data_IF_500709245487
#
_entry.id   IF_500709245487
#
_cell.length_a   1.000
_cell.length_b   1.000
_cell.length_c   1.000
_cell.angle_alpha   90.00
_cell.angle_beta   90.00
_cell.angle_gamma   90.00
#
_symmetry.space_group_name_H-M   'P 1'
#
loop_
_entity.id
_entity.type
_entity.pdbx_description
1 polymer ?
#
# COMPACT_ATOMS: atom_id res chain seq x y z
N UNK A 1 5.61 -16.87 -6.34
CA UNK A 1 5.22 -15.59 -5.91
C UNK A 1 5.12 -14.46 -6.74
N UNK A 2 3.73 -14.04 -6.49
CA UNK A 2 3.48 -13.03 -7.57
C UNK A 2 4.07 -11.92 -7.10
N UNK A 3 4.84 -11.50 -8.33
CA UNK A 3 5.45 -10.16 -7.45
C UNK A 3 4.28 -9.20 -7.92
N UNK A 4 4.17 -8.68 -6.77
CA UNK A 4 3.19 -7.03 -6.43
C UNK A 4 4.25 -5.80 -6.77
N UNK A 5 3.85 -5.01 -8.09
CA UNK A 5 4.73 -3.73 -8.27
C UNK A 5 3.49 -2.57 -7.21
N UNK A 6 4.77 -1.92 -6.68
CA UNK A 6 4.13 -0.29 -6.45
C UNK A 6 4.89 0.55 -7.15
N UNK A 7 4.04 1.55 -6.76
CA UNK A 7 4.93 2.68 -8.05
C UNK A 7 4.45 3.93 -7.49
N UNK A 8 5.43 4.92 -7.15
CA UNK A 8 4.36 6.43 -6.64
C UNK A 8 4.75 7.68 -8.04
N UNK A 9 3.58 8.02 -8.44
CA UNK A 9 3.11 8.99 -9.24
C UNK A 9 3.28 10.11 -8.75
N UNK A 10 4.03 11.11 -8.98
CA UNK A 10 3.91 12.76 -8.47
C UNK A 10 3.01 13.44 -9.65
N UNK A 11 2.33 14.04 -9.72
CA UNK A 11 1.59 14.83 -10.52
C UNK A 11 0.31 15.99 -9.63
N UNK A 12 0.10 16.84 -10.13
CA UNK A 12 -0.87 18.05 -9.75
C UNK A 12 -2.21 17.57 -8.64
N UNK A 13 -2.24 18.05 -7.68
CA UNK A 13 -3.37 17.14 -6.45
C UNK A 13 -4.95 17.22 -7.14
N UNK A 14 -5.11 16.32 -6.93
CA UNK A 14 -6.96 16.22 -7.09
C UNK A 14 -7.12 15.80 -8.89
N UNK A 15 -5.86 15.33 -9.66
CA UNK A 15 -5.84 15.27 -11.27
C UNK A 15 -6.22 16.61 -11.72
N UNK A 16 -5.93 17.44 -11.55
CA UNK A 16 -6.22 19.08 -12.35
C UNK A 16 -5.97 18.58 -13.93
N UNK A 17 -7.10 19.04 -14.65
CA UNK A 17 -7.58 19.26 -15.75
C UNK A 17 -6.02 20.09 -16.52
N UNK A 18 -5.12 19.96 -17.05
CA UNK A 18 -4.28 20.37 -17.93
C UNK A 18 -4.15 22.04 -18.15
N UNK A 19 -3.58 23.03 -17.73
CA UNK A 19 -3.94 24.61 -18.06
C UNK A 19 -4.94 25.08 -16.43
N UNK A 20 -4.58 24.66 -15.32
CA UNK A 20 -4.82 25.10 -14.47
C UNK A 20 -3.65 25.41 -13.75
N UNK A 21 -3.34 26.36 -13.11
CA UNK A 21 -2.18 26.59 -12.40
C UNK A 21 -2.81 26.15 -10.63
N UNK A 22 -1.74 25.27 -10.39
CA UNK A 22 -2.24 24.47 -9.18
C UNK A 22 -1.87 25.43 -8.10
N UNK A 23 -2.94 25.35 -6.97
CA UNK A 23 -2.81 26.36 -6.54
C UNK A 23 -2.26 26.12 -5.12
N UNK A 24 -1.04 26.74 -4.99
CA UNK A 24 -0.13 25.91 -4.42
C UNK A 24 -0.63 26.20 -2.47
N UNK A 25 -0.96 25.08 -2.16
CA UNK A 25 -1.59 24.84 -0.96
C UNK A 25 0.00 24.55 0.06
N UNK A 26 -0.42 24.37 1.52
CA UNK A 26 0.48 24.39 2.58
C UNK A 26 1.64 22.74 2.41
N UNK A 27 1.41 21.84 1.68
CA UNK A 27 1.73 20.63 1.07
C UNK A 27 2.78 20.66 -0.48
N UNK A 28 2.50 21.94 -1.10
CA UNK A 28 3.09 22.09 -2.27
C UNK A 28 2.46 22.11 -3.65
N UNK A 29 2.95 22.25 -4.44
CA UNK A 29 1.73 22.05 -5.99
C UNK A 29 1.88 20.82 -6.63
N UNK A 30 2.36 20.09 -5.67
CA UNK A 30 2.35 18.43 -6.47
C UNK A 30 1.75 17.54 -5.14
N UNK A 31 0.78 16.36 -6.18
CA UNK A 31 -0.23 15.51 -4.73
C UNK A 31 1.07 14.10 -5.54
N UNK A 32 0.83 13.03 -4.70
CA UNK A 32 1.57 11.84 -4.46
C UNK A 32 0.05 10.88 -4.45
N UNK A 33 0.24 9.71 -5.83
CA UNK A 33 -0.44 9.32 -5.65
C UNK A 33 -0.05 7.46 -5.73
N UNK A 34 -0.25 6.53 -4.68
CA UNK A 34 0.13 5.31 -4.96
C UNK A 34 -0.55 4.25 -5.44
N UNK A 35 0.30 3.82 -6.49
CA UNK A 35 -0.57 2.88 -8.06
C UNK A 35 0.15 1.58 -7.29
N UNK A 36 -0.90 0.49 -7.64
CA UNK A 36 -0.26 -1.15 -7.12
C UNK A 36 -1.01 -1.44 -8.39
N UNK A 37 -0.20 -2.54 -8.58
CA UNK A 37 0.00 -3.62 -9.51
C UNK A 37 -0.35 -5.18 -8.61
N UNK A 38 -1.56 -5.52 -8.17
CA UNK A 38 -1.15 -7.17 -7.52
C UNK A 38 -0.72 -8.17 -8.09
N UNK A 39 -0.13 -7.93 -9.34
CA UNK A 39 -0.08 -9.33 -10.63
C UNK A 39 0.38 -8.96 -11.30
N UNK A 40 1.73 -9.91 -12.33
CA UNK A 40 2.19 -9.51 -12.96
C UNK A 40 1.30 -9.30 -14.13
N UNK A 41 1.85 -8.60 -15.01
CA UNK A 41 0.63 -7.86 -16.29
C UNK A 41 -0.82 -7.54 -16.09
N UNK A 42 -0.72 -6.98 -14.54
CA UNK A 42 -2.03 -6.22 -14.76
C UNK A 42 -1.80 -4.92 -14.54
N UNK A 43 -2.42 -4.04 -15.14
CA UNK A 43 -2.16 -2.53 -15.12
C UNK A 43 -1.75 -1.99 -13.50
N UNK A 44 -1.42 -0.89 -13.21
CA UNK A 44 -1.27 -0.47 -11.96
C UNK A 44 -2.44 0.30 -12.11
N UNK A 45 -3.07 0.37 -10.69
CA UNK A 45 -4.56 1.18 -10.16
C UNK A 45 -4.31 1.74 -9.01
N UNK A 46 -4.67 3.05 -9.19
CA UNK A 46 -4.96 3.97 -7.61
C UNK A 46 -4.86 2.76 -6.34
N UNK A 47 -4.05 3.09 -5.39
CA UNK A 47 -5.06 2.13 -4.37
C UNK A 47 -5.93 2.46 -3.40
N UNK A 48 -6.42 3.47 -3.77
CA UNK A 48 -7.35 4.11 -3.24
C UNK A 48 -8.71 3.26 -4.01
N UNK A 49 -8.38 2.37 -5.07
CA UNK A 49 -9.44 1.79 -5.72
C UNK A 49 -9.18 0.03 -6.05
N UNK A 50 -8.10 -0.53 -5.01
CA UNK A 50 -8.27 -2.08 -4.44
C UNK A 50 -9.39 -2.25 -4.11
N UNK A 51 -9.80 -3.37 -4.69
CA UNK A 51 -11.22 -3.46 -4.42
C UNK A 51 -11.57 -4.60 -2.88
N UNK A 52 -10.62 -5.28 -2.53
CA UNK A 52 -10.69 -6.33 -1.47
C UNK A 52 -9.75 -5.94 -0.27
N UNK A 53 -10.85 -6.23 0.77
CA UNK A 53 -10.26 -5.61 2.35
C UNK A 53 -8.73 -6.53 2.50
N UNK A 54 -8.34 -7.94 2.21
CA UNK A 54 -7.86 -8.60 2.14
C UNK A 54 -6.40 -8.27 1.50
N UNK A 55 -6.66 -7.75 0.45
CA UNK A 55 -5.52 -7.31 -0.07
C UNK A 55 -5.15 -5.90 0.20
N UNK A 56 -6.19 -4.87 0.66
CA UNK A 56 -5.55 -3.88 1.26
C UNK A 56 -4.95 -4.14 2.57
N UNK A 57 -4.92 -4.81 3.41
CA UNK A 57 -4.80 -5.02 4.47
C UNK A 57 -3.51 -6.07 4.50
N UNK A 58 -3.08 -6.91 3.25
CA UNK A 58 -1.96 -7.36 2.88
C UNK A 58 -0.69 -6.27 2.76
N UNK A 59 -1.09 -5.38 1.78
CA UNK A 59 -0.25 -4.41 1.32
C UNK A 59 -0.18 -3.05 2.76
N UNK A 60 -1.20 -3.21 3.35
CA UNK A 60 -0.41 -2.47 4.49
C UNK A 60 0.27 -2.71 5.80
N UNK A 61 0.21 -4.74 5.69
CA UNK A 61 1.25 -5.11 6.54
C UNK A 61 2.60 -5.21 5.45
N UNK A 62 2.88 -5.13 4.34
CA UNK A 62 3.66 -5.64 3.55
C UNK A 62 4.65 -3.88 4.21
N UNK A 63 3.64 -2.58 4.01
CA UNK A 63 4.02 -0.96 4.13
C UNK A 63 4.77 -0.99 5.71
N UNK A 64 3.49 -1.66 6.87
CA UNK A 64 4.61 -1.54 7.89
C UNK A 64 5.89 -2.69 8.44
N UNK A 65 5.91 -3.53 7.86
CA UNK A 65 6.97 -4.09 8.17
C UNK A 65 8.22 -3.62 7.43
N UNK A 66 7.92 -2.85 6.05
CA UNK A 66 9.41 -1.87 5.56
C UNK A 66 9.32 -0.74 6.19
N UNK A 67 8.57 -0.07 7.23
CA UNK A 67 8.73 1.03 8.22
C UNK A 67 8.48 0.45 9.56
N UNK A 68 8.44 -0.07 9.80
CA UNK A 68 9.27 -0.75 11.38
C UNK A 68 9.60 0.33 12.25
N UNK A 69 10.64 0.24 11.63
CA UNK A 69 11.90 0.92 12.72
C UNK A 69 11.61 2.17 12.72
N UNK A 70 10.83 3.13 11.57
CA UNK A 70 10.46 4.17 11.79
C UNK A 70 9.18 4.65 12.35
N UNK A 71 8.31 3.92 12.39
CA UNK A 71 7.16 4.10 12.92
C UNK A 71 7.16 3.85 14.33
N UNK A 72 6.44 4.63 14.96
CA UNK A 72 6.20 5.41 16.39
C UNK A 72 5.15 4.19 16.80
N UNK A 73 4.37 3.95 16.51
CA UNK A 73 3.15 3.03 16.43
C UNK A 73 3.18 1.64 16.99
N UNK A 74 2.93 1.25 18.62
CA UNK A 74 3.51 0.23 19.24
C UNK A 74 2.29 -1.16 19.07
N UNK A 75 1.20 -0.46 18.30
CA UNK A 75 0.09 -1.88 18.10
C UNK A 75 -0.26 -1.74 16.94
N UNK A 76 -0.66 -2.77 15.87
CA UNK A 76 -0.98 -3.06 14.54
C UNK A 76 -2.74 -4.02 14.71
N UNK A 77 -3.77 -3.62 14.08
CA UNK A 77 -4.92 -4.13 13.85
C UNK A 77 -5.01 -4.66 12.69
N UNK A 78 -5.09 -5.91 12.42
CA UNK A 78 -5.13 -5.88 10.60
C UNK A 78 -6.34 -7.06 10.55
N UNK A 79 -7.46 -6.43 9.77
CA UNK A 79 -8.64 -7.24 9.64
C UNK A 79 -8.63 -7.86 7.97
N UNK A 80 -9.43 -9.28 8.30
CA UNK A 80 -9.24 -9.50 6.82
C UNK A 80 -7.57 -10.15 5.88
N UNK A 81 -6.79 -10.47 6.67
CA UNK A 81 -5.60 -10.27 6.33
C UNK A 81 -5.34 -11.80 5.60
N UNK A 82 -5.85 -12.52 6.18
CA UNK A 82 -6.13 -14.23 5.35
C UNK A 82 -7.07 -14.10 4.78
N UNK A 83 -8.12 -13.22 4.18
CA UNK A 83 -8.83 -13.46 3.19
C UNK A 83 -8.45 -13.67 2.06
N UNK A 84 -9.20 -15.01 1.31
CA UNK A 84 -8.88 -15.47 0.27
C UNK A 84 -7.68 -15.63 -0.16
N UNK A 85 -6.85 -16.00 0.86
CA UNK A 85 -5.66 -16.87 0.45
C UNK A 85 -5.95 -17.91 1.07
N UNK A 86 -4.42 -19.29 1.05
CA UNK A 86 -4.28 -19.92 1.34
C UNK A 86 -2.82 -20.32 0.47
N UNK A 87 -2.04 -22.24 1.81
CA UNK A 87 -0.90 -22.25 1.37
C UNK A 87 0.08 -21.72 1.23
N UNK A 88 1.39 -21.27 0.42
CA UNK A 88 2.44 -20.37 0.59
C UNK A 88 2.02 -19.08 0.44
N UNK A 89 1.15 -18.67 0.33
CA UNK A 89 0.66 -17.07 0.42
C UNK A 89 0.06 -16.73 2.03
N UNK A 90 -0.61 -17.84 2.46
CA UNK A 90 -0.89 -17.77 3.97
C UNK A 90 0.58 -17.97 4.77
N UNK A 91 1.52 -18.74 4.38
CA UNK A 91 2.67 -18.55 5.07
C UNK A 91 3.01 -17.35 5.21
N UNK A 92 3.62 -17.12 3.80
CA UNK A 92 4.23 -15.64 3.57
C UNK A 92 3.71 -14.49 4.71
N UNK A 93 2.54 -14.45 4.69
CA UNK A 93 1.52 -13.55 5.36
C UNK A 93 1.61 -13.68 7.10
N UNK A 94 1.82 -14.75 7.45
CA UNK A 94 2.07 -15.02 8.99
C UNK A 94 3.96 -15.01 9.15
N UNK A 95 4.34 -15.48 8.04
CA UNK A 95 5.73 -14.87 8.34
C UNK A 95 5.78 -13.49 8.93
N UNK A 96 5.13 -12.48 7.84
CA UNK A 96 5.43 -11.19 8.07
C UNK A 96 4.74 -10.41 9.49
N UNK A 97 3.83 -11.09 9.57
CA UNK A 97 2.78 -10.57 10.56
C UNK A 97 3.95 -10.86 12.44
N UNK A 98 4.82 -12.23 12.09
CA UNK A 98 5.38 -12.48 12.83
C UNK A 98 6.86 -11.58 13.04
N UNK A 99 7.57 -11.12 12.18
CA UNK A 99 8.72 -10.62 11.90
C UNK A 99 7.98 -9.16 12.17
N UNK A 100 6.81 -8.19 12.34
CA UNK A 100 6.16 -7.50 12.64
C UNK A 100 6.39 -7.54 13.97
N UNK A 101 5.79 -8.55 14.47
CA UNK A 101 5.53 -8.62 15.78
C UNK A 101 6.64 -8.61 17.04
N UNK A 102 7.77 -8.74 16.40
CA UNK A 102 9.13 -8.85 16.92
C UNK A 102 10.20 -7.60 16.60
N UNK A 103 9.69 -6.83 16.18
CA UNK A 103 10.22 -5.42 16.37
C UNK A 103 9.59 -4.21 17.24
N UNK A 104 8.51 -4.93 17.63
CA UNK A 104 7.25 -3.80 18.83
C UNK A 104 7.58 -4.24 20.64
#
# INVERSE_FOLDING_TARGET
MARCRVEVAFGPPGGAIAGTDPALGPAGAEGAEILIAPNPGEPSRPLARVASGGELSRLLLAVKRALSRADPVATYVFDEVDAGIGGAVAEAVGRALAEVARER
#
